data_IF_228775449735
#
_entry.id   IF_228775449735
#
_cell.length_a   1.000
_cell.length_b   1.000
_cell.length_c   1.000
_cell.angle_alpha   90.00
_cell.angle_beta   90.00
_cell.angle_gamma   90.00
#
_symmetry.space_group_name_H-M   'P 1'
#
loop_
_entity.id
_entity.type
_entity.pdbx_description
1 polymer ?
#
# COMPACT_ATOMS: atom_id res chain seq x y z
N UNK A 1 -7.09 -61.85 10.89
CA UNK A 1 -7.55 -61.41 12.40
C UNK A 1 -7.26 -59.29 12.48
N UNK A 2 -8.57 -59.02 11.61
CA UNK A 2 -8.53 -57.56 11.78
C UNK A 2 -9.93 -57.30 12.19
N UNK A 3 -10.28 -57.22 13.77
CA UNK A 3 -11.46 -56.99 13.91
C UNK A 3 -11.76 -55.42 13.91
N UNK A 4 -12.99 -55.44 12.92
CA UNK A 4 -13.56 -53.51 12.61
C UNK A 4 -14.65 -53.59 13.94
N UNK A 5 -14.22 -52.00 14.70
CA UNK A 5 -15.23 -51.73 15.95
C UNK A 5 -16.23 -51.04 15.03
N UNK A 6 -17.43 -51.46 15.20
CA UNK A 6 -18.50 -50.41 14.78
C UNK A 6 -18.67 -49.27 16.13
N UNK A 7 -18.46 -48.11 15.48
CA UNK A 7 -19.17 -47.15 16.43
C UNK A 7 -20.51 -46.57 15.97
N UNK A 8 -21.19 -47.34 16.99
CA UNK A 8 -22.57 -46.36 17.03
C UNK A 8 -23.09 -45.17 17.28
N UNK A 9 -23.07 -44.32 16.45
CA UNK A 9 -23.38 -42.77 16.50
C UNK A 9 -24.34 -42.57 17.42
N UNK A 10 -24.61 -42.35 18.67
CA UNK A 10 -25.96 -41.54 19.46
C UNK A 10 -25.89 -40.47 19.02
N UNK A 11 -27.09 -40.22 18.01
CA UNK A 11 -27.91 -38.58 17.83
C UNK A 11 -28.60 -38.15 18.88
N UNK A 12 -28.39 -37.63 19.91
CA UNK A 12 -29.07 -36.93 21.07
C UNK A 12 -29.41 -35.70 19.94
N UNK A 13 -30.47 -35.77 19.85
CA UNK A 13 -31.83 -35.12 19.79
C UNK A 13 -31.63 -34.00 21.17
N UNK A 14 -31.07 -32.96 20.86
CA UNK A 14 -31.65 -32.07 22.32
C UNK A 14 -32.58 -31.36 21.79
N UNK A 15 -33.56 -31.17 22.20
CA UNK A 15 -34.51 -30.30 22.13
C UNK A 15 -34.21 -28.99 22.58
N UNK A 16 -33.73 -27.73 21.80
CA UNK A 16 -33.32 -26.56 21.89
C UNK A 16 -34.87 -26.23 21.80
N UNK A 17 -35.07 -26.03 22.86
CA UNK A 17 -36.51 -25.08 23.64
C UNK A 17 -35.67 -23.92 23.58
N UNK A 18 -36.39 -23.10 22.46
CA UNK A 18 -35.60 -21.64 21.93
C UNK A 18 -36.08 -20.80 23.06
N UNK A 19 -35.11 -20.47 23.53
CA UNK A 19 -35.59 -18.80 24.48
C UNK A 19 -36.08 -18.01 23.45
N UNK A 20 -37.57 -18.13 23.34
CA UNK A 20 -38.37 -16.83 22.99
C UNK A 20 -38.02 -15.75 23.96
N UNK A 21 -37.09 -14.89 23.17
CA UNK A 21 -36.88 -13.56 24.46
C UNK A 21 -37.67 -12.94 24.79
N UNK A 22 -38.82 -13.10 25.76
CA UNK A 22 -39.79 -12.35 26.47
C UNK A 22 -39.39 -11.03 26.76
N UNK A 23 -39.75 -10.31 25.39
CA UNK A 23 -39.17 -8.46 25.71
C UNK A 23 -40.70 -8.02 25.61
N UNK A 24 -41.60 -8.47 26.27
CA UNK A 24 -43.28 -8.26 26.18
C UNK A 24 -43.41 -7.34 27.83
N UNK A 25 -42.76 -6.57 27.96
CA UNK A 25 -43.82 -5.45 29.27
C UNK A 25 -42.85 -5.48 30.16
N UNK A 26 -42.67 -4.39 30.33
CA UNK A 26 -42.22 -3.26 31.73
C UNK A 26 -40.79 -4.08 32.13
N UNK A 27 -39.63 -4.41 31.81
CA UNK A 27 -38.72 -4.66 32.42
C UNK A 27 -38.29 -4.39 32.87
N UNK A 28 -37.64 -3.41 34.02
CA UNK A 28 -36.44 -2.63 34.72
C UNK A 28 -34.94 -2.80 34.12
N UNK A 29 -34.74 -3.96 34.24
CA UNK A 29 -33.43 -4.52 33.18
C UNK A 29 -33.10 -3.86 31.49
N UNK A 30 -34.26 -3.78 30.80
CA UNK A 30 -34.19 -3.15 29.88
C UNK A 30 -33.50 -1.99 29.76
N UNK A 31 -34.17 -0.50 30.92
CA UNK A 31 -33.85 0.35 31.07
C UNK A 31 -32.28 0.34 31.69
N UNK A 32 -31.69 -0.37 32.13
CA UNK A 32 -30.45 -0.61 32.60
C UNK A 32 -29.85 -0.73 31.01
N UNK A 33 -29.95 -2.03 30.43
CA UNK A 33 -28.85 -2.00 28.89
C UNK A 33 -29.21 -0.68 28.21
N UNK A 34 -30.51 -0.17 27.53
CA UNK A 34 -30.49 1.23 27.33
C UNK A 34 -29.79 2.49 27.99
N UNK A 35 -29.55 2.51 28.88
CA UNK A 35 -28.65 3.17 29.55
C UNK A 35 -26.99 2.87 29.57
N UNK A 36 -26.50 2.03 29.66
CA UNK A 36 -24.89 1.57 28.98
C UNK A 36 -24.82 2.13 27.71
N UNK A 37 -25.51 1.82 26.84
CA UNK A 37 -25.74 1.98 24.91
C UNK A 37 -26.21 3.45 25.24
N UNK A 38 -26.93 4.25 25.80
CA UNK A 38 -27.34 5.88 25.54
C UNK A 38 -28.47 5.64 24.98
N UNK A 39 -28.92 4.24 24.98
CA UNK A 39 -30.46 4.26 24.25
C UNK A 39 -31.51 4.31 24.66
N UNK A 40 -31.82 5.45 25.54
CA UNK A 40 -32.57 5.50 26.52
C UNK A 40 -33.62 5.73 26.27
N UNK A 41 -34.57 5.59 25.13
CA UNK A 41 -35.77 5.96 24.38
C UNK A 41 -36.67 4.26 23.97
N UNK A 42 -37.93 4.39 24.04
CA UNK A 42 -38.04 2.78 23.41
C UNK A 42 -39.23 3.33 22.07
N UNK A 43 -39.20 2.62 21.23
CA UNK A 43 -39.85 2.86 19.88
C UNK A 43 -40.45 1.15 19.54
N UNK A 44 -41.80 1.18 19.42
CA UNK A 44 -41.88 -0.13 18.94
C UNK A 44 -42.66 0.13 17.20
N UNK A 45 -41.98 -0.60 16.43
CA UNK A 45 -42.34 -0.60 14.87
C UNK A 45 -44.10 -0.88 14.69
N UNK A 46 -44.90 -1.31 15.35
CA UNK A 46 -46.13 -1.10 15.38
C UNK A 46 -46.57 -1.04 16.64
N UNK A 47 -48.04 -0.45 16.89
CA UNK A 47 -48.46 -0.76 18.29
C UNK A 47 -49.37 -2.27 18.22
N UNK A 48 -48.81 -3.00 19.23
CA UNK A 48 -48.82 -4.46 19.58
C UNK A 48 -47.75 -5.36 18.96
N UNK A 49 -46.83 -5.02 18.58
CA UNK A 49 -45.36 -5.59 18.66
C UNK A 49 -44.70 -5.76 19.93
N UNK A 50 -44.62 -7.04 20.03
CA UNK A 50 -43.26 -7.39 20.99
C UNK A 50 -41.94 -6.57 21.08
N UNK A 51 -41.42 -6.09 20.05
CA UNK A 51 -40.55 -5.80 19.87
C UNK A 51 -39.80 -4.32 20.16
N UNK A 52 -39.24 -4.62 21.10
CA UNK A 52 -38.49 -2.66 21.56
C UNK A 52 -37.10 -2.53 21.07
N UNK A 53 -36.79 -1.70 20.42
CA UNK A 53 -35.62 -1.54 20.50
C UNK A 53 -35.19 -0.26 21.38
N UNK A 54 -34.26 -0.12 22.09
CA UNK A 54 -33.46 0.92 23.05
C UNK A 54 -32.95 1.90 21.68
N UNK A 55 -33.56 3.51 21.54
CA UNK A 55 -33.00 4.24 20.45
C UNK A 55 -32.28 5.64 21.27
N UNK A 56 -31.78 6.41 20.75
CA UNK A 56 -31.40 7.88 21.53
C UNK A 56 -32.45 8.54 20.88
N UNK A 57 -32.68 9.03 22.07
CA UNK A 57 -33.33 10.50 21.59
C UNK A 57 -32.97 11.93 21.62
N UNK A 58 -31.81 12.00 22.48
CA UNK A 58 -31.15 13.31 22.87
C UNK A 58 -29.76 13.03 23.14
N UNK A 59 -29.16 14.44 22.80
CA UNK A 59 -27.51 14.27 22.71
C UNK A 59 -27.40 14.24 24.75
N UNK A 60 -28.51 14.80 25.30
CA UNK A 60 -28.57 14.44 27.16
C UNK A 60 -28.18 12.75 27.15
N UNK A 61 -29.26 11.94 26.34
CA UNK A 61 -29.34 10.73 26.54
C UNK A 61 -27.92 10.33 26.19
N UNK A 62 -27.09 10.46 25.53
CA UNK A 62 -25.32 9.88 24.96
C UNK A 62 -24.93 10.38 25.87
N UNK A 63 -24.90 11.86 26.46
CA UNK A 63 -24.11 12.75 27.33
C UNK A 63 -23.91 11.87 29.22
N UNK A 64 -25.34 11.20 29.17
CA UNK A 64 -25.66 10.58 30.43
C UNK A 64 -25.21 8.82 29.73
N UNK A 65 -24.63 8.60 29.17
CA UNK A 65 -24.58 7.15 28.43
C UNK A 65 -23.12 6.78 29.16
N UNK A 66 -22.93 5.18 29.64
CA UNK A 66 -21.71 4.89 29.90
C UNK A 66 -20.63 4.92 28.60
N UNK A 67 -21.41 4.69 27.37
CA UNK A 67 -20.22 5.40 26.23
C UNK A 67 -19.75 6.48 26.53
N UNK A 68 -20.48 7.56 26.68
CA UNK A 68 -19.89 9.09 26.75
C UNK A 68 -18.48 9.13 27.60
N UNK A 69 -19.07 8.41 28.74
CA UNK A 69 -17.85 7.95 30.01
C UNK A 69 -16.06 7.13 29.41
N UNK A 70 -16.79 6.12 29.45
CA UNK A 70 -15.85 5.29 28.38
C UNK A 70 -15.28 5.25 27.27
N UNK A 71 -15.69 6.10 25.93
CA UNK A 71 -15.59 5.92 24.58
C UNK A 71 -15.59 7.69 24.18
N UNK A 72 -16.53 8.82 25.02
CA UNK A 72 -16.43 10.39 24.38
C UNK A 72 -17.15 10.44 23.81
N UNK A 73 -18.70 9.31 23.40
CA UNK A 73 -19.29 9.56 22.64
C UNK A 73 -20.56 10.10 23.28
N UNK A 74 -20.49 11.49 23.30
CA UNK A 74 -21.21 12.25 24.24
C UNK A 74 -22.68 12.76 23.53
N UNK A 75 -22.50 12.90 21.92
CA UNK A 75 -23.30 13.55 21.62
C UNK A 75 -24.10 12.41 20.69
N UNK A 76 -25.77 12.84 20.25
CA UNK A 76 -26.62 12.51 19.21
C UNK A 76 -25.97 12.48 17.58
N UNK A 77 -25.80 11.69 17.19
CA UNK A 77 -25.71 11.87 15.93
C UNK A 77 -26.68 11.77 14.65
N UNK A 78 -26.91 13.14 13.94
CA UNK A 78 -27.74 13.43 13.27
C UNK A 78 -27.52 12.68 11.42
N UNK A 79 -26.20 12.55 10.91
CA UNK A 79 -25.93 12.30 9.67
C UNK A 79 -26.57 10.88 9.06
N UNK A 80 -25.82 10.39 8.28
CA UNK A 80 -26.55 9.31 7.45
C UNK A 80 -26.96 7.96 8.21
N UNK A 81 -26.33 7.65 9.31
CA UNK A 81 -26.61 6.72 9.92
C UNK A 81 -27.04 7.19 11.62
N UNK A 82 -28.48 7.55 11.50
CA UNK A 82 -28.63 8.76 12.57
C UNK A 82 -29.28 8.02 13.62
N UNK A 83 -28.81 8.46 15.04
CA UNK A 83 -29.63 7.80 16.61
C UNK A 83 -28.57 6.58 16.86
N UNK A 84 -26.92 7.00 16.92
CA UNK A 84 -25.91 6.56 17.69
C UNK A 84 -25.36 7.89 18.06
N UNK A 85 -24.58 7.54 19.31
CA UNK A 85 -23.77 8.26 19.35
C UNK A 85 -22.07 8.76 19.34
N UNK A 86 -22.17 9.74 19.26
CA UNK A 86 -20.52 9.88 18.67
C UNK A 86 -19.76 11.22 19.51
N UNK A 87 -18.56 10.86 19.22
CA UNK A 87 -17.57 12.35 19.85
C UNK A 87 -18.04 13.49 18.76
N UNK A 88 -17.94 14.76 19.34
CA UNK A 88 -18.16 15.97 18.41
C UNK A 88 -16.46 16.77 18.08
N UNK A 89 -16.00 16.78 19.69
CA UNK A 89 -14.38 17.21 19.82
C UNK A 89 -13.50 16.27 20.38
N UNK A 90 -12.72 16.82 20.02
CA UNK A 90 -11.21 16.08 20.87
C UNK A 90 -11.77 16.28 22.45
N UNK A 91 -12.54 17.41 22.94
CA UNK A 91 -12.50 17.74 24.39
C UNK A 91 -13.21 16.12 24.62
N UNK A 92 -14.69 15.83 24.00
CA UNK A 92 -15.14 14.77 24.55
C UNK A 92 -14.30 13.40 24.35
N UNK A 93 -13.66 13.09 23.78
CA UNK A 93 -12.72 12.17 23.40
C UNK A 93 -11.84 12.30 25.23
N UNK A 94 -11.02 13.58 25.20
CA UNK A 94 -9.96 13.52 25.99
C UNK A 94 -10.41 13.44 27.62
N UNK A 95 -12.07 13.61 27.81
CA UNK A 95 -12.67 12.93 29.16
C UNK A 95 -13.09 11.77 29.65
N UNK A 96 -12.63 10.78 28.08
CA UNK A 96 -12.87 9.12 28.16
C UNK A 96 -12.22 8.67 28.83
N UNK A 97 -12.85 7.64 29.29
CA UNK A 97 -11.58 6.79 30.31
C UNK A 97 -11.36 5.58 29.07
N UNK A 98 -11.45 5.66 27.81
CA UNK A 98 -10.48 4.93 26.91
C UNK A 98 -9.46 6.03 26.41
N UNK A 99 -9.40 7.60 26.51
CA UNK A 99 -8.24 8.16 26.52
C UNK A 99 -7.48 8.06 27.19
N UNK A 100 -7.63 8.03 28.54
CA UNK A 100 -6.85 7.57 29.99
C UNK A 100 -5.98 6.44 29.65
N UNK A 101 -6.81 5.63 29.10
CA UNK A 101 -6.12 3.90 29.28
C UNK A 101 -5.86 3.81 27.97
N UNK A 102 -6.64 4.40 26.73
CA UNK A 102 -6.02 3.61 25.33
C UNK A 102 -5.31 4.66 24.48
N UNK A 103 -5.41 5.92 25.39
CA UNK A 103 -4.61 7.18 24.03
C UNK A 103 -5.78 7.82 22.82
N UNK A 104 -6.58 7.21 23.12
CA UNK A 104 -8.27 7.04 22.14
C UNK A 104 -8.46 8.78 22.58
N UNK A 105 -7.50 9.95 22.39
CA UNK A 105 -8.16 11.20 22.86
C UNK A 105 -8.17 11.96 21.67
N UNK A 106 -8.43 11.76 20.79
CA UNK A 106 -8.87 12.85 19.28
C UNK A 106 -9.75 11.85 18.42
N UNK A 107 -10.86 12.91 17.88
CA UNK A 107 -11.67 12.85 16.74
C UNK A 107 -11.18 12.30 15.68
N UNK A 108 -11.53 11.00 15.31
CA UNK A 108 -11.91 10.64 13.84
C UNK A 108 -12.93 10.55 12.98
N UNK A 109 -12.66 10.53 11.72
CA UNK A 109 -13.71 10.61 10.66
C UNK A 109 -15.19 10.68 11.16
N UNK A 110 -15.44 9.49 11.84
CA UNK A 110 -16.75 8.94 11.88
C UNK A 110 -16.94 9.35 13.00
N UNK A 111 -16.66 10.26 13.97
CA UNK A 111 -17.38 10.42 15.34
C UNK A 111 -16.58 9.46 16.34
N UNK A 112 -15.99 8.41 15.93
CA UNK A 112 -14.78 7.88 17.02
C UNK A 112 -13.87 8.61 17.72
N UNK A 113 -13.32 8.23 19.07
CA UNK A 113 -12.05 8.74 19.64
C UNK A 113 -11.28 7.94 18.96
N UNK A 114 -10.28 8.20 18.60
CA UNK A 114 -8.85 7.21 17.63
C UNK A 114 -7.46 7.89 18.44
N UNK A 115 -6.28 7.31 18.35
CA UNK A 115 -5.47 7.19 19.04
C UNK A 115 -4.78 8.14 17.76
N UNK A 116 -4.16 9.13 18.20
CA UNK A 116 -3.12 9.72 17.80
C UNK A 116 -1.47 9.99 18.51
N UNK A 117 -0.45 9.94 17.53
CA UNK A 117 0.79 9.86 17.76
C UNK A 117 1.23 10.40 19.42
N UNK A 118 0.91 11.82 19.24
CA UNK A 118 0.94 12.83 20.67
C UNK A 118 0.22 12.09 21.84
N UNK A 119 -1.12 11.39 21.70
CA UNK A 119 -1.83 10.46 22.72
C UNK A 119 -0.82 9.74 23.72
N UNK A 120 -0.37 9.22 23.04
CA UNK A 120 0.31 7.59 24.29
C UNK A 120 0.86 8.17 25.16
N UNK A 121 1.94 9.89 25.24
CA UNK A 121 2.29 10.14 26.46
C UNK A 121 1.79 10.36 27.60
N UNK A 122 0.41 10.51 26.92
CA UNK A 122 -0.84 10.92 28.19
C UNK A 122 -1.65 9.68 29.22
N UNK A 123 -1.08 8.88 28.37
CA UNK A 123 -1.97 7.36 29.21
C UNK A 123 -1.62 7.40 30.14
N UNK A 124 -2.08 6.43 31.72
CA UNK A 124 -1.55 6.14 32.85
C UNK A 124 -0.71 4.98 32.86
N UNK A 125 -0.91 4.42 31.92
CA UNK A 125 0.41 3.31 32.05
C UNK A 125 1.37 3.71 31.19
N UNK A 126 1.71 4.80 30.27
CA UNK A 126 2.56 5.70 29.66
C UNK A 126 3.13 6.55 31.27
N UNK A 127 2.80 7.11 31.95
CA UNK A 127 3.00 7.92 32.70
C UNK A 127 4.05 7.09 33.84
N UNK A 128 3.28 5.55 34.26
CA UNK A 128 3.90 5.22 34.99
C UNK A 128 4.88 4.05 34.37
N UNK A 129 4.84 3.71 33.24
CA UNK A 129 5.84 2.51 32.63
C UNK A 129 7.29 3.43 31.47
N UNK A 130 7.10 4.56 31.62
CA UNK A 130 7.96 5.15 31.24
C UNK A 130 7.84 5.29 29.31
N UNK A 131 8.68 5.79 28.85
CA UNK A 131 8.54 6.62 27.03
C UNK A 131 7.79 5.37 26.55
N UNK A 132 6.54 5.89 25.63
CA UNK A 132 5.67 5.46 24.93
C UNK A 132 5.90 6.10 23.31
N UNK A 133 5.90 5.03 22.40
CA UNK A 133 5.91 4.75 21.33
C UNK A 133 4.83 4.73 20.95
N UNK A 134 3.80 5.54 19.51
CA UNK A 134 3.14 5.20 19.00
C UNK A 134 3.28 4.69 17.92
N UNK A 135 3.13 2.34 18.01
CA UNK A 135 3.21 1.99 16.88
C UNK A 135 2.53 1.83 15.84
N UNK A 136 2.97 1.48 14.54
CA UNK A 136 2.00 1.95 13.38
C UNK A 136 1.28 0.63 13.50
N UNK A 137 -0.51 0.87 13.40
CA UNK A 137 -1.26 -0.22 13.77
C UNK A 137 -2.52 0.09 14.54
N UNK A 138 -2.00 1.69 15.46
CA UNK A 138 -2.69 1.85 16.73
C UNK A 138 -3.11 1.53 18.00
N UNK A 139 -1.58 1.31 18.64
CA UNK A 139 -1.11 0.82 19.78
C UNK A 139 0.04 1.68 20.54
N UNK A 140 -0.31 1.98 21.81
CA UNK A 140 1.10 2.73 22.58
C UNK A 140 1.72 1.47 23.42
N UNK A 141 2.70 1.55 22.83
CA UNK A 141 3.56 0.59 23.69
C UNK A 141 4.95 1.20 24.36
N UNK A 142 5.44 0.77 25.32
CA UNK A 142 6.64 0.80 26.05
C UNK A 142 7.64 0.81 25.12
N UNK A 143 8.11 1.78 24.75
CA UNK A 143 9.39 2.14 23.86
C UNK A 143 10.12 2.97 24.25
N UNK A 144 11.40 2.29 25.06
CA UNK A 144 12.69 2.72 24.70
C UNK A 144 12.52 2.81 22.78
N UNK A 145 12.46 4.19 22.72
CA UNK A 145 13.15 4.11 20.94
C UNK A 145 14.27 3.87 20.79
N UNK A 146 14.47 2.50 20.42
CA UNK A 146 15.94 2.32 20.30
C UNK A 146 16.22 2.80 18.63
N UNK A 147 17.14 3.91 18.65
CA UNK A 147 17.20 4.20 17.42
C UNK A 147 18.31 3.22 16.76
N UNK A 148 18.71 2.01 17.76
CA UNK A 148 19.60 1.25 16.77
C UNK A 148 19.08 0.72 15.34
N UNK A 149 17.95 0.45 14.99
CA UNK A 149 17.08 0.02 13.79
C UNK A 149 17.47 1.28 12.45
N UNK A 150 16.91 2.08 13.07
CA UNK A 150 16.95 3.54 12.39
C UNK A 150 18.81 4.38 12.00
N UNK A 151 19.70 4.12 13.34
CA UNK A 151 21.16 4.36 13.21
C UNK A 151 21.87 3.58 12.21
N UNK A 152 20.94 2.30 12.25
CA UNK A 152 21.96 1.43 11.02
C UNK A 152 21.92 1.35 10.18
N UNK A 153 20.18 1.95 9.63
CA UNK A 153 19.85 1.63 8.01
C UNK A 153 19.80 3.06 7.80
N UNK A 154 19.33 4.31 8.60
CA UNK A 154 19.32 5.47 7.73
C UNK A 154 20.51 6.57 8.22
N UNK A 155 21.06 6.13 9.45
CA UNK A 155 22.07 6.90 10.09
C UNK A 155 21.47 7.87 11.10
N UNK A 156 19.80 7.49 11.50
CA UNK A 156 19.77 8.38 12.38
C UNK A 156 19.69 7.85 13.62
N UNK A 157 20.58 8.04 14.49
CA UNK A 157 21.41 7.82 15.40
C UNK A 157 20.63 7.96 16.95
N UNK A 158 20.08 9.40 16.69
CA UNK A 158 19.95 10.29 18.14
C UNK A 158 18.05 10.31 18.38
N UNK A 159 17.61 10.48 19.40
CA UNK A 159 16.49 10.73 19.61
C UNK A 159 16.35 12.13 20.22
N UNK A 160 15.95 12.57 19.22
CA UNK A 160 15.25 14.26 19.40
C UNK A 160 13.85 14.72 19.25
N UNK A 161 13.28 14.85 19.93
CA UNK A 161 11.36 15.61 20.00
C UNK A 161 10.80 13.83 19.90
N UNK A 162 11.29 13.24 20.09
CA UNK A 162 10.45 11.59 20.08
C UNK A 162 10.60 11.21 18.61
N UNK A 163 12.00 11.66 18.08
CA UNK A 163 11.91 11.13 16.48
C UNK A 163 13.47 10.56 16.93
N UNK A 164 14.19 9.27 15.65
CA UNK A 164 15.24 9.39 15.66
C UNK A 164 15.94 10.28 14.35
N UNK A 165 17.02 11.04 14.73
CA UNK A 165 17.45 11.65 13.87
C UNK A 165 19.23 11.88 13.68
N UNK A 166 20.07 12.45 12.20
CA UNK A 166 21.34 12.24 12.60
C UNK A 166 21.49 13.40 12.97
N UNK A 167 22.25 13.52 14.18
CA UNK A 167 22.70 14.44 14.34
C UNK A 167 24.32 15.30 14.76
N UNK A 168 25.11 13.82 14.01
CA UNK A 168 26.61 13.85 13.50
C UNK A 168 26.93 13.39 12.26
N UNK A 169 28.01 14.02 12.00
CA UNK A 169 28.30 13.38 10.04
C UNK A 169 28.49 11.68 10.21
N UNK A 170 29.06 11.51 11.31
CA UNK A 170 29.69 9.77 11.99
C UNK A 170 28.42 8.84 11.59
N UNK A 171 27.51 9.35 11.97
CA UNK A 171 25.84 8.50 11.85
C UNK A 171 25.43 8.26 10.78
N UNK A 172 25.71 9.29 9.21
CA UNK A 172 25.60 9.12 8.09
C UNK A 172 26.31 7.98 7.44
N UNK A 173 27.90 7.94 7.87
CA UNK A 173 28.84 7.53 7.38
C UNK A 173 28.69 6.15 7.75
N UNK A 174 28.26 5.90 8.71
CA UNK A 174 28.09 4.33 9.46
C UNK A 174 26.41 3.64 8.96
N UNK A 175 25.66 4.62 8.14
CA UNK A 175 24.25 4.02 8.00
C UNK A 175 24.76 2.96 6.52
N UNK A 176 23.77 2.00 6.56
CA UNK A 176 23.86 1.28 5.11
C UNK A 176 23.28 2.21 3.95
N UNK A 177 22.46 3.05 4.26
CA UNK A 177 21.79 3.79 3.33
C UNK A 177 23.18 4.48 2.59
N UNK A 178 23.69 5.34 3.39
CA UNK A 178 25.35 6.04 2.67
C UNK A 178 26.20 4.77 2.07
N UNK A 179 25.99 3.83 2.16
CA UNK A 179 26.85 2.75 1.29
C UNK A 179 26.08 2.39 0.29
N UNK A 180 24.80 2.19 0.39
CA UNK A 180 23.49 1.62 -0.69
C UNK A 180 23.01 2.96 -1.74
N UNK A 181 23.02 3.96 -1.10
CA UNK A 181 22.44 5.06 -2.20
C UNK A 181 22.73 6.22 -2.21
N UNK A 182 24.60 6.24 -1.48
CA UNK A 182 25.32 7.60 -1.74
C UNK A 182 24.86 8.74 -0.55
N UNK A 183 24.03 8.62 0.26
CA UNK A 183 23.96 9.05 1.17
C UNK A 183 24.57 9.33 2.30
N UNK A 184 26.02 10.17 2.26
CA UNK A 184 27.04 9.77 3.17
C UNK A 184 26.48 11.08 4.37
N UNK A 185 26.75 12.81 3.52
CA UNK A 185 26.52 13.76 4.07
C UNK A 185 25.29 14.11 5.06
N UNK A 186 25.69 14.72 6.41
CA UNK A 186 24.51 15.12 6.80
C UNK A 186 24.14 16.75 6.17
N UNK A 187 23.05 16.47 6.45
CA UNK A 187 22.19 17.91 6.23
C UNK A 187 21.06 18.29 7.02
N UNK A 188 21.03 19.15 7.94
CA UNK A 188 19.89 19.49 8.66
C UNK A 188 19.97 18.17 9.85
N UNK A 189 18.77 17.79 10.06
CA UNK A 189 18.62 16.54 10.63
C UNK A 189 18.98 15.09 10.22
N UNK A 190 18.95 14.67 9.07
CA UNK A 190 19.13 13.61 7.81
C UNK A 190 20.12 13.22 7.00
N UNK A 191 20.31 12.77 6.28
CA UNK A 191 21.44 11.99 5.79
C UNK A 191 21.17 12.34 4.38
N UNK A 192 22.40 12.30 3.59
CA UNK A 192 22.32 12.96 2.30
C UNK A 192 23.20 12.82 1.25
N UNK A 193 22.91 12.90 -0.24
CA UNK A 193 24.05 12.58 -1.10
C UNK A 193 24.99 13.81 -1.37
N UNK A 194 25.97 14.52 -0.29
CA UNK A 194 26.59 15.70 -0.63
C UNK A 194 27.79 16.14 -1.49
N UNK A 195 27.94 14.72 -2.23
CA UNK A 195 28.97 15.04 -3.59
C UNK A 195 28.89 13.94 -4.67
N UNK A 196 29.57 13.97 -5.76
CA UNK A 196 29.67 12.89 -6.77
C UNK A 196 30.32 11.90 -5.99
N UNK A 197 31.36 11.89 -5.50
CA UNK A 197 32.34 10.84 -4.71
C UNK A 197 31.45 9.81 -4.47
N UNK A 198 30.71 10.39 -3.39
CA UNK A 198 29.41 9.52 -2.28
C UNK A 198 28.48 8.55 -3.29
N UNK A 199 27.98 8.80 -3.93
CA UNK A 199 27.22 8.65 -5.08
C UNK A 199 28.33 7.95 -5.86
N UNK A 200 29.43 7.62 -6.40
CA UNK A 200 30.53 6.73 -7.30
C UNK A 200 30.77 5.99 -6.41
N UNK A 201 30.54 6.13 -4.68
CA UNK A 201 31.07 4.75 -4.14
C UNK A 201 30.06 4.18 -3.87
N UNK A 202 29.00 4.25 -4.25
CA UNK A 202 27.22 3.83 -3.74
C UNK A 202 27.42 2.78 -4.28
N UNK A 203 26.07 1.31 -3.77
CA UNK A 203 26.26 0.03 -4.47
C UNK A 203 25.06 0.57 -5.87
N UNK A 204 24.11 1.81 -5.39
CA UNK A 204 23.37 2.07 -6.66
C UNK A 204 24.04 2.76 -7.96
N UNK A 205 24.95 3.16 -7.87
CA UNK A 205 25.85 3.78 -8.61
C UNK A 205 26.55 2.42 -9.78
N UNK A 206 27.45 1.39 -8.74
CA UNK A 206 27.20 0.35 -9.44
C UNK A 206 26.19 -0.75 -10.39
N UNK A 207 25.25 -0.77 -9.93
CA UNK A 207 24.07 -1.35 -10.28
C UNK A 207 22.93 -0.62 -11.02
N UNK A 208 22.71 0.17 -11.29
CA UNK A 208 22.28 1.51 -11.56
C UNK A 208 22.81 2.42 -12.69
N UNK A 209 23.80 2.84 -12.04
CA UNK A 209 24.50 3.72 -12.54
C UNK A 209 24.30 4.95 -12.00
N UNK A 210 23.77 5.18 -11.16
CA UNK A 210 23.02 6.10 -9.88
C UNK A 210 24.22 6.98 -9.26
N UNK A 211 25.20 7.65 -9.82
CA UNK A 211 26.53 7.97 -9.39
C UNK A 211 26.84 9.57 -9.70
N UNK A 212 25.80 9.97 -9.63
CA UNK A 212 25.19 11.71 -9.48
C UNK A 212 24.71 12.68 -8.68
N UNK A 213 25.19 13.06 -7.38
CA UNK A 213 23.61 13.48 -6.64
C UNK A 213 22.43 14.45 -7.14
N UNK A 214 21.89 14.67 -6.56
CA UNK A 214 20.07 15.23 -6.99
C UNK A 214 20.71 16.68 -6.19
N UNK A 215 19.79 17.77 -6.94
CA UNK A 215 20.13 18.91 -6.18
C UNK A 215 19.39 18.89 -5.21
N UNK A 216 19.85 19.43 -4.04
CA UNK A 216 19.35 18.99 -2.41
C UNK A 216 19.36 17.90 -1.58
N UNK A 217 20.16 17.08 -2.61
CA UNK A 217 21.17 16.30 -1.49
C UNK A 217 19.89 14.77 -1.56
N UNK A 218 18.71 14.68 -2.14
CA UNK A 218 17.21 13.75 -1.64
C UNK A 218 18.33 12.47 -2.41
N UNK A 219 19.36 12.06 -3.28
CA UNK A 219 19.83 10.87 -3.22
C UNK A 219 21.04 10.82 -4.81
N UNK A 220 21.25 9.97 -5.06
CA UNK A 220 21.74 9.41 -6.16
C UNK A 220 21.11 9.36 -7.64
N UNK A 221 21.40 9.65 -9.09
CA UNK A 221 20.58 9.17 -10.14
C UNK A 221 21.62 8.86 -10.38
N UNK A 222 21.64 8.21 -12.39
CA UNK A 222 22.21 7.89 -13.39
C UNK A 222 23.50 8.36 -13.83
N UNK A 223 23.41 9.91 -13.78
CA UNK A 223 24.20 10.99 -14.41
C UNK A 223 24.84 11.04 -16.08
N UNK A 224 24.18 9.68 -16.42
CA UNK A 224 23.61 9.49 -17.60
C UNK A 224 22.30 10.54 -18.24
N UNK A 225 21.72 11.08 -17.16
CA UNK A 225 20.87 12.18 -17.62
C UNK A 225 20.04 12.55 -16.51
N UNK A 226 20.14 13.87 -16.38
CA UNK A 226 18.45 14.53 -15.22
C UNK A 226 17.73 13.94 -15.18
N UNK A 227 17.33 12.46 -15.59
CA UNK A 227 15.48 12.14 -15.63
C UNK A 227 15.68 10.83 -14.61
N UNK A 228 16.84 10.20 -14.48
CA UNK A 228 17.41 8.85 -14.00
C UNK A 228 16.64 8.02 -14.48
N UNK A 229 15.69 6.97 -14.34
CA UNK A 229 14.86 5.95 -14.36
C UNK A 229 14.17 5.95 -15.35
N UNK A 230 13.60 7.29 -15.98
CA UNK A 230 12.55 7.02 -16.97
C UNK A 230 13.72 7.38 -18.02
N UNK A 231 14.53 8.17 -17.94
CA UNK A 231 15.32 7.71 -19.63
C UNK A 231 15.43 6.43 -19.67
N UNK A 232 16.13 5.47 -18.85
CA UNK A 232 16.02 4.15 -19.24
C UNK A 232 14.66 3.38 -19.08
N UNK A 233 13.82 3.71 -18.57
CA UNK A 233 12.55 3.20 -19.01
C UNK A 233 11.94 3.03 -20.15
N UNK A 234 11.56 4.77 -20.75
CA UNK A 234 10.99 5.52 -21.66
C UNK A 234 11.81 5.82 -22.50
N UNK A 235 12.96 6.55 -22.13
CA UNK A 235 13.80 7.15 -23.13
C UNK A 235 14.03 8.68 -22.95
N UNK A 236 12.99 8.66 -21.94
CA UNK A 236 12.82 10.55 -21.41
C UNK A 236 14.12 10.74 -20.58
N UNK A 237 15.35 11.37 -21.16
CA UNK A 237 16.78 11.47 -21.13
C UNK A 237 16.39 12.42 -20.61
N UNK A 238 16.41 14.06 -21.34
CA UNK A 238 16.43 15.58 -20.54
C UNK A 238 14.77 16.44 -20.14
N UNK A 239 15.11 17.16 -19.38
CA UNK A 239 14.63 17.78 -18.83
C UNK A 239 14.09 19.34 -19.94
N UNK A 240 13.27 19.36 -20.29
CA UNK A 240 12.84 19.73 -21.33
C UNK A 240 11.24 20.59 -20.55
N UNK A 241 11.43 21.91 -20.10
CA UNK A 241 10.19 22.37 -19.47
C UNK A 241 9.48 22.09 -18.21
N UNK A 242 10.80 21.49 -17.72
CA UNK A 242 10.67 20.66 -16.41
C UNK A 242 10.42 19.55 -16.08
N UNK A 243 9.79 19.05 -17.55
CA UNK A 243 9.52 17.40 -17.46
C UNK A 243 10.40 16.78 -18.67
N UNK A 244 10.41 15.57 -18.18
CA UNK A 244 11.77 14.62 -18.61
C UNK A 244 11.14 14.09 -20.23
N UNK A 245 11.55 14.19 -20.94
CA UNK A 245 11.81 14.00 -22.46
C UNK A 245 12.31 13.14 -23.11
N UNK A 246 12.52 12.79 -24.38
CA UNK A 246 13.32 12.00 -24.89
C UNK A 246 13.66 13.09 -26.47
N UNK A 247 15.40 13.55 -26.39
CA UNK A 247 15.93 14.94 -26.90
C UNK A 247 15.74 14.32 -28.38
N UNK A 248 16.17 13.14 -28.68
CA UNK A 248 16.55 12.67 -29.85
C UNK A 248 15.92 10.55 -30.25
N UNK A 249 16.08 10.19 -31.21
CA UNK A 249 16.10 8.81 -31.45
C UNK A 249 16.83 7.90 -30.52
N UNK A 250 18.05 8.00 -30.06
CA UNK A 250 19.13 7.30 -29.87
C UNK A 250 18.50 7.32 -28.36
N UNK A 251 17.94 8.07 -27.75
CA UNK A 251 17.18 8.45 -26.23
C UNK A 251 16.41 7.15 -26.18
N UNK A 252 15.52 6.71 -26.89
CA UNK A 252 14.53 5.86 -26.92
C UNK A 252 15.41 4.68 -27.82
N UNK A 253 16.35 4.51 -28.32
CA UNK A 253 16.73 3.10 -28.89
C UNK A 253 17.32 2.51 -27.35
N UNK A 254 18.05 2.95 -26.79
CA UNK A 254 18.26 2.69 -25.50
C UNK A 254 17.64 2.60 -24.41
N UNK A 255 16.07 2.69 -24.40
CA UNK A 255 15.46 2.41 -23.28
C UNK A 255 14.61 0.77 -23.51
N UNK A 256 14.14 0.44 -22.21
CA UNK A 256 13.31 -0.93 -22.19
C UNK A 256 12.01 -0.76 -22.88
N UNK A 257 11.33 0.73 -23.18
CA UNK A 257 10.23 0.76 -24.39
C UNK A 257 10.43 0.58 -25.40
N UNK A 258 11.40 0.62 -25.97
CA UNK A 258 12.29 0.00 -27.52
C UNK A 258 12.54 -1.47 -27.57
N UNK A 259 13.43 -1.57 -26.13
CA UNK A 259 13.67 -2.88 -26.57
C UNK A 259 12.47 -3.66 -26.38
N UNK A 260 11.29 -3.63 -25.10
CA UNK A 260 10.02 -4.62 -25.22
C UNK A 260 8.87 -4.04 -25.73
N UNK A 261 9.03 -2.97 -26.16
CA UNK A 261 7.57 -2.39 -26.89
C UNK A 261 7.79 -1.92 -28.03
N UNK A 262 8.77 -2.10 -28.91
CA UNK A 262 9.65 -1.36 -30.30
C UNK A 262 9.21 0.25 -30.09
N UNK A 263 9.25 0.90 -29.12
CA UNK A 263 9.18 2.23 -29.17
C UNK A 263 10.42 3.09 -29.23
N UNK A 264 11.24 2.66 -30.31
CA UNK A 264 12.27 2.99 -30.65
C UNK A 264 12.66 4.61 -31.11
N UNK A 265 11.59 5.46 -31.64
CA UNK A 265 11.67 6.49 -32.35
C UNK A 265 10.68 8.01 -31.46
N UNK A 266 11.17 8.92 -31.51
CA UNK A 266 10.80 10.16 -31.39
C UNK A 266 9.68 10.24 -31.53
N UNK A 267 7.90 10.60 -31.54
CA UNK A 267 6.96 10.87 -31.94
C UNK A 267 6.13 11.94 -31.06
N UNK A 268 5.17 12.70 -31.65
CA UNK A 268 4.65 13.95 -31.42
C UNK A 268 5.17 15.19 -32.10
N UNK A 269 4.77 15.83 -32.01
CA UNK A 269 5.24 17.97 -32.14
C UNK A 269 3.93 18.38 -31.53
N UNK A 270 5.00 19.07 -30.18
CA UNK A 270 6.73 18.74 -30.13
C UNK A 270 6.89 17.25 -29.80
N UNK A 271 7.97 16.55 -29.71
CA UNK A 271 8.36 15.26 -29.59
C UNK A 271 8.57 14.84 -27.85
N UNK A 272 7.18 14.43 -27.58
CA UNK A 272 6.86 14.64 -26.11
C UNK A 272 7.32 13.02 -25.74
N UNK A 273 7.09 12.26 -26.38
CA UNK A 273 7.17 10.57 -26.15
C UNK A 273 8.62 9.78 -26.57
N UNK A 274 8.71 8.76 -26.73
CA UNK A 274 9.15 7.41 -27.42
C UNK A 274 7.92 6.50 -27.74
N UNK A 275 8.04 6.17 -29.52
CA UNK A 275 7.18 5.34 -29.94
C UNK A 275 7.56 4.61 -30.95
N UNK A 276 6.74 3.75 -31.56
CA UNK A 276 7.15 2.86 -33.14
C UNK A 276 7.30 4.20 -33.95
N UNK A 277 8.46 3.78 -34.60
CA UNK A 277 8.58 5.15 -35.95
C UNK A 277 8.40 4.27 -36.83
N UNK A 278 8.35 3.16 -36.88
CA UNK A 278 8.01 2.17 -38.20
C UNK A 278 7.95 0.88 -38.03
N UNK A 279 8.08 0.15 -38.64
CA UNK A 279 7.43 -1.78 -38.50
C UNK A 279 8.43 -2.16 -38.30
N UNK A 280 9.88 -1.50 -37.84
CA UNK A 280 11.09 -2.24 -37.97
C UNK A 280 11.62 -2.38 -36.42
N UNK A 281 11.03 -1.00 -36.17
CA UNK A 281 11.16 -1.30 -34.46
C UNK A 281 10.01 -2.13 -34.00
N UNK A 282 9.28 -2.37 -34.45
CA UNK A 282 8.04 -3.27 -33.95
C UNK A 282 8.48 -4.59 -34.11
N UNK A 283 9.29 -5.17 -35.34
CA UNK A 283 9.85 -6.28 -35.58
C UNK A 283 10.96 -6.65 -34.41
N UNK A 284 11.31 -5.41 -34.06
CA UNK A 284 12.90 -6.14 -33.23
C UNK A 284 12.59 -6.23 -31.63
N UNK A 285 11.02 -5.60 -31.31
CA UNK A 285 10.63 -5.72 -29.82
C UNK A 285 10.32 -7.26 -29.35
N UNK A 286 10.31 -7.36 -28.14
CA UNK A 286 9.67 -8.82 -27.83
C UNK A 286 8.48 -8.79 -27.42
N UNK A 287 8.00 -7.67 -27.67
CA UNK A 287 6.23 -7.69 -27.90
C UNK A 287 6.01 -8.57 -29.23
N UNK A 288 6.60 -8.23 -29.94
CA UNK A 288 6.13 -8.82 -31.29
C UNK A 288 6.62 -10.12 -31.41
N UNK A 289 7.68 -10.57 -30.94
CA UNK A 289 8.39 -12.03 -30.88
C UNK A 289 7.59 -12.55 -29.80
N UNK A 290 6.97 -12.49 -28.72
CA UNK A 290 6.04 -12.92 -27.86
C UNK A 290 4.17 -12.67 -27.86
N UNK A 291 4.30 -11.94 -28.71
CA UNK A 291 2.59 -11.62 -28.96
C UNK A 291 2.33 -11.24 -30.85
N UNK A 292 2.66 -11.36 -31.29
CA UNK A 292 3.08 -11.31 -32.74
C UNK A 292 2.19 -9.32 -32.88
N UNK A 293 2.65 -8.78 -31.85
CA UNK A 293 2.01 -7.23 -32.29
C UNK A 293 3.55 -6.59 -33.03
N UNK A 294 3.81 -6.74 -34.22
CA UNK A 294 4.68 -6.62 -35.31
C UNK A 294 4.29 -5.35 -36.37
N UNK A 295 3.01 -5.16 -36.39
CA UNK A 295 2.76 -3.68 -36.77
C UNK A 295 2.74 -2.72 -36.34
N UNK A 296 3.25 -1.35 -37.17
CA UNK A 296 3.41 -0.13 -36.70
C UNK A 296 1.80 0.31 -36.60
N UNK A 297 1.50 1.00 -35.69
CA UNK A 297 0.11 1.40 -35.50
C UNK A 297 0.09 3.00 -35.03
N UNK A 298 0.58 3.82 -35.24
CA UNK A 298 1.08 5.20 -34.70
C UNK A 298 1.93 5.29 -33.66
N UNK A 299 1.63 5.63 -32.14
CA UNK A 299 2.63 5.19 -31.17
C UNK A 299 3.29 4.04 -30.81
N UNK A 300 2.22 3.44 -31.26
CA UNK A 300 2.57 1.72 -30.68
C UNK A 300 2.53 0.88 -31.73
N UNK A 301 3.17 -0.79 -31.30
CA UNK A 301 2.85 -2.03 -31.94
C UNK A 301 1.30 -2.86 -31.93
N UNK A 302 1.44 -3.29 -32.75
CA UNK A 302 -0.36 -4.22 -33.01
C UNK A 302 -0.36 -4.82 -33.62
N UNK A 303 -0.76 -6.06 -33.47
CA UNK A 303 -1.11 -7.29 -34.34
C UNK A 303 -2.23 -6.64 -35.62
N UNK A 304 -1.56 -6.99 -36.60
CA UNK A 304 -1.99 -7.32 -37.94
C UNK A 304 -3.28 -8.15 -38.20
N UNK A 305 -4.28 -7.58 -38.16
CA UNK A 305 -5.38 -8.35 -38.61
C UNK A 305 -6.01 -8.74 -39.71
N UNK A 306 -5.22 -8.46 -41.09
CA UNK A 306 -4.98 -9.26 -42.59
C UNK A 306 -3.98 -10.16 -43.08
N UNK A 307 -2.82 -10.14 -41.98
CA UNK A 307 -2.17 -11.40 -41.98
C UNK A 307 -2.60 -13.11 -41.14
N UNK A 308 -2.90 -13.99 -41.84
CA UNK A 308 -3.61 -15.26 -41.56
C UNK A 308 -2.68 -15.67 -40.34
N UNK A 309 -2.18 -16.12 -39.36
CA UNK A 309 -1.25 -16.49 -38.29
C UNK A 309 -0.36 -17.48 -38.71
N UNK A 310 -0.66 -18.02 -39.82
CA UNK A 310 0.20 -19.25 -40.27
C UNK A 310 1.61 -18.57 -41.15
N UNK A 311 2.22 -17.63 -40.94
CA UNK A 311 3.26 -17.42 -41.37
C UNK A 311 4.12 -16.76 -39.98
N UNK A 312 3.68 -16.62 -38.78
CA UNK A 312 4.23 -16.06 -37.87
C UNK A 312 4.31 -17.36 -36.98
N UNK A 313 5.26 -18.52 -36.42
CA UNK A 313 5.73 -18.97 -35.41
C UNK A 313 5.82 -18.59 -34.22
N UNK A 314 4.31 -18.33 -33.81
CA UNK A 314 4.19 -17.36 -32.92
C UNK A 314 3.85 -18.04 -31.27
N UNK A 315 4.20 -18.43 -29.98
CA UNK A 315 3.84 -18.64 -29.09
C UNK A 315 2.65 -17.64 -28.62
N UNK A 316 1.15 -17.66 -28.52
CA UNK A 316 0.65 -16.78 -27.82
C UNK A 316 0.51 -17.42 -26.01
N UNK A 317 0.25 -16.42 -25.70
CA UNK A 317 -0.32 -16.64 -24.12
C UNK A 317 -1.72 -17.38 -23.84
N UNK A 318 -1.98 -18.20 -24.14
CA UNK A 318 -3.10 -18.54 -23.32
C UNK A 318 -3.06 -18.86 -21.69
N UNK A 319 -4.23 -18.53 -21.10
CA UNK A 319 -4.28 -18.24 -20.09
C UNK A 319 -4.35 -20.25 -19.59
N UNK A 320 -4.83 -20.90 -20.54
CA UNK A 320 -4.67 -22.15 -19.96
C UNK A 320 -3.53 -23.05 -20.13
N UNK A 321 -2.73 -22.94 -21.26
CA UNK A 321 -1.50 -22.86 -21.14
C UNK A 321 -0.32 -22.46 -20.69
N UNK A 322 -0.78 -21.20 -20.39
CA UNK A 322 0.09 -20.05 -19.40
C UNK A 322 0.64 -21.19 -17.90
N UNK A 323 -0.79 -22.01 -17.57
CA UNK A 323 -0.69 -22.65 -16.09
C UNK A 323 0.40 -23.67 -16.46
N UNK A 324 0.96 -24.08 -17.36
CA UNK A 324 1.73 -25.52 -17.23
C UNK A 324 2.87 -24.95 -17.56
N UNK A 325 3.42 -23.92 -18.23
CA UNK A 325 4.57 -23.22 -18.73
C UNK A 325 4.23 -23.44 -20.19
N UNK A 326 3.48 -23.71 -20.80
CA UNK A 326 3.24 -23.65 -22.33
C UNK A 326 2.60 -22.35 -23.36
N UNK A 327 2.83 -22.52 -24.18
CA UNK A 327 1.68 -21.42 -25.08
C UNK A 327 1.33 -21.83 -26.20
N UNK A 328 0.44 -21.25 -26.47
CA UNK A 328 -0.50 -21.70 -27.66
C UNK A 328 -0.09 -21.49 -29.19
N UNK A 329 -0.09 -22.91 -30.23
CA UNK A 329 0.27 -22.48 -30.89
C UNK A 329 -0.29 -22.16 -31.79
N UNK A 330 -0.20 -20.99 -33.02
CA UNK A 330 -1.02 -19.95 -33.81
C UNK A 330 -1.78 -21.17 -35.10
N UNK A 331 -1.52 -22.13 -35.15
CA UNK A 331 -1.75 -23.04 -36.09
C UNK A 331 -2.78 -24.01 -35.95
N UNK A 332 -2.95 -24.52 -34.55
CA UNK A 332 -3.73 -25.56 -34.75
C UNK A 332 -4.44 -25.91 -33.04
N UNK A 333 -3.82 -24.25 -32.41
CA UNK A 333 -4.59 -24.44 -30.76
C UNK A 333 -4.15 -25.16 -29.95
N UNK A 334 -3.00 -25.94 -30.20
CA UNK A 334 -1.78 -26.89 -29.23
C UNK A 334 -1.10 -25.98 -28.31
N UNK A 335 -1.48 -26.58 -27.18
CA UNK A 335 0.04 -25.87 -25.86
C UNK A 335 1.53 -26.41 -26.61
N UNK A 336 2.46 -26.00 -26.47
CA UNK A 336 3.54 -26.23 -26.62
C UNK A 336 4.62 -25.50 -25.41
N UNK A 337 5.74 -26.12 -25.48
CA UNK A 337 7.20 -25.28 -24.81
C UNK A 337 7.57 -24.13 -26.18
N UNK A 338 7.88 -23.14 -25.20
CA UNK A 338 9.02 -22.93 -26.23
C UNK A 338 10.19 -23.54 -26.93
N UNK A 339 10.56 -24.38 -26.11
CA UNK A 339 11.73 -25.50 -27.55
C UNK A 339 10.82 -26.23 -28.21
N UNK A 340 9.63 -26.61 -28.35
CA UNK A 340 8.74 -27.46 -29.22
C UNK A 340 8.34 -26.05 -30.07
N UNK A 341 8.27 -25.02 -29.76
CA UNK A 341 7.75 -23.92 -30.33
C UNK A 341 9.39 -23.21 -31.65
N UNK A 342 10.22 -24.11 -31.37
CA UNK A 342 11.60 -23.62 -31.92
C UNK A 342 11.92 -22.63 -31.53
N UNK A 343 11.00 -22.01 -30.34
CA UNK A 343 11.66 -20.55 -29.57
C UNK A 343 13.09 -20.68 -29.04
N UNK A 344 14.09 -19.80 -28.87
CA UNK A 344 14.96 -20.24 -28.21
C UNK A 344 14.76 -19.82 -26.95
N UNK A 345 15.16 -20.82 -25.52
CA UNK A 345 15.28 -20.87 -24.04
C UNK A 345 15.36 -19.84 -23.46
N UNK A 346 13.74 -19.43 -23.14
CA UNK A 346 13.58 -18.37 -22.89
C UNK A 346 13.22 -18.11 -21.59
N UNK A 347 14.36 -18.00 -20.32
CA UNK A 347 14.74 -17.72 -19.56
C UNK A 347 13.82 -16.49 -19.02
N UNK A 348 13.21 -16.39 -18.33
CA UNK A 348 12.32 -14.93 -17.67
C UNK A 348 13.95 -13.76 -17.49
N UNK A 349 14.00 -12.81 -17.52
CA UNK A 349 14.76 -12.38 -16.78
C UNK A 349 14.18 -11.80 -15.21
N UNK A 350 15.26 -12.86 -14.45
CA UNK A 350 15.31 -12.26 -12.90
C UNK A 350 14.37 -11.57 -13.14
N UNK A 351 13.08 -11.48 -11.91
CA UNK A 351 12.28 -10.33 -11.22
C UNK A 351 13.47 -9.89 -10.43
N UNK A 352 13.68 -8.43 -11.03
CA UNK A 352 14.76 -7.67 -9.90
C UNK A 352 13.46 -7.56 -8.59
N UNK A 353 14.46 -7.98 -7.43
CA UNK A 353 13.29 -8.04 -6.31
C UNK A 353 13.12 -6.60 -5.56
#
# INVERSE_FOLDING_TARGET
MRTRTRVAWVFVVAVLSGCVPECGGLFPKCEQRCKETGECGRRTYKAGDAYARCFVRSSDDCASSKLCADQGRCHLYDGIEPGRCVALTDADCRASEQCKTEAKCSLGVRGECVIQPSGCQRTEGCERDGTCVYQTGGRCVKGELDCTFACRLEGACSLVDGFCVATEPTHCERSSDCRKAGQCTLAGDHCVAGSPAECEASSMCEMNGWCVPVSGGEGCYDGRTECGQLCWERGDCARIDGTCQPTDASACEASLACIVQGRCSVVGRPAVMCGAGDAGNCERSLECKAFGRCENKGIACAHDRGRSPSSVVGCLRDPECASEGRCLTADDGTCVTAAEAGLPDWSPPPLIP
#
